data_IF_559105378259
#
_entry.id   IF_559105378259
#
_cell.length_a   1.000
_cell.length_b   1.000
_cell.length_c   1.000
_cell.angle_alpha   90.00
_cell.angle_beta   90.00
_cell.angle_gamma   90.00
#
_symmetry.space_group_name_H-M   'P 1'
#
loop_
_entity.id
_entity.type
_entity.pdbx_description
1 polymer ?
#
# COMPACT_ATOMS: atom_id res chain seq x y z
N UNK A 1 -14.55 -5.82 3.73
CA UNK A 1 -13.74 -5.34 4.23
C UNK A 1 -13.89 -3.74 4.83
N UNK A 2 -13.79 -2.94 5.56
CA UNK A 2 -13.55 -1.51 5.91
C UNK A 2 -12.48 -0.72 5.64
N UNK A 3 -12.11 0.41 5.32
CA UNK A 3 -10.94 1.12 4.70
C UNK A 3 -11.49 2.35 5.71
N UNK A 4 -10.24 3.18 5.86
CA UNK A 4 -10.22 4.58 6.56
C UNK A 4 -9.51 5.37 4.72
N UNK A 5 -9.30 5.11 4.02
CA UNK A 5 -8.98 5.62 2.85
C UNK A 5 -9.68 5.18 1.46
N UNK A 6 -9.80 5.84 0.68
CA UNK A 6 -10.41 5.36 -0.90
C UNK A 6 -9.23 4.97 -1.96
N UNK A 7 -9.54 4.18 -3.09
CA UNK A 7 -8.07 4.19 -3.94
C UNK A 7 -9.09 4.78 -4.87
N UNK A 8 -8.00 6.09 -5.57
CA UNK A 8 -8.51 7.02 -6.25
C UNK A 8 -8.35 6.48 -7.79
N UNK A 9 -6.51 5.83 -8.06
CA UNK A 9 -6.02 5.68 -8.83
C UNK A 9 -5.45 4.11 -9.14
N UNK A 10 -4.60 3.43 -9.90
CA UNK A 10 -4.26 2.15 -9.58
C UNK A 10 -2.76 1.87 -9.18
N UNK A 11 -2.47 3.35 -8.96
CA UNK A 11 -1.13 3.84 -8.16
C UNK A 11 -1.55 4.60 -6.50
N UNK A 12 -2.44 5.08 -6.29
CA UNK A 12 -3.09 6.05 -5.46
C UNK A 12 -4.46 6.19 -4.85
N UNK A 13 -3.86 6.72 -3.47
CA UNK A 13 -4.88 6.69 -2.52
C UNK A 13 -5.51 7.82 -1.94
N UNK A 14 -6.59 7.95 -1.48
CA UNK A 14 -6.71 9.43 -0.76
C UNK A 14 -6.85 9.08 0.67
N UNK A 15 -6.62 9.99 1.71
CA UNK A 15 -6.99 9.84 3.07
C UNK A 15 -7.22 11.00 3.54
N UNK A 16 -8.70 11.18 3.90
CA UNK A 16 -8.85 12.29 4.37
C UNK A 16 -9.16 13.71 3.81
N UNK A 17 -9.21 13.82 2.10
CA UNK A 17 -9.11 14.78 1.11
C UNK A 17 -7.53 14.89 0.49
N UNK A 18 -6.70 13.81 1.16
CA UNK A 18 -5.23 14.37 0.81
C UNK A 18 -4.98 12.81 -0.27
N UNK A 19 -4.57 13.43 -1.32
CA UNK A 19 -4.08 12.79 -2.39
C UNK A 19 -2.76 12.13 -2.38
N UNK A 20 -2.32 10.63 -2.44
CA UNK A 20 -1.17 10.09 -2.05
C UNK A 20 -0.49 9.17 -2.77
N UNK A 21 0.11 9.37 -4.00
CA UNK A 21 0.71 8.56 -4.53
C UNK A 21 1.60 7.59 -4.29
N UNK A 22 1.25 6.64 -4.21
CA UNK A 22 2.18 5.16 -4.18
C UNK A 22 3.43 5.11 -4.84
N UNK A 23 3.31 5.20 -6.16
CA UNK A 23 4.34 4.53 -6.83
C UNK A 23 5.58 5.85 -6.93
N UNK A 24 5.10 7.12 -7.06
CA UNK A 24 6.11 7.98 -7.27
C UNK A 24 6.99 8.40 -6.08
N UNK A 25 6.14 8.78 -5.04
CA UNK A 25 6.58 9.21 -3.96
C UNK A 25 7.11 8.32 -2.74
N UNK A 26 6.61 7.31 -2.52
CA UNK A 26 6.63 6.25 -2.05
C UNK A 26 7.82 4.42 -2.22
N UNK A 27 8.58 4.07 -1.68
CA UNK A 27 9.03 2.84 -1.93
C UNK A 27 8.18 1.73 -1.14
N UNK A 28 8.07 0.33 -1.49
CA UNK A 28 8.28 -0.50 0.00
C UNK A 28 9.28 -1.00 0.37
N UNK A 29 8.60 -1.05 1.44
CA UNK A 29 9.72 -1.13 2.55
C UNK A 29 9.80 -2.58 3.11
N UNK A 30 8.54 -2.80 4.25
CA UNK A 30 8.60 -4.36 4.13
C UNK A 30 6.99 -4.55 4.47
N UNK A 31 6.90 -5.88 4.59
CA UNK A 31 5.82 -6.86 5.26
C UNK A 31 5.55 -7.62 6.48
N UNK A 32 5.35 -7.59 7.62
CA UNK A 32 5.32 -8.19 8.99
C UNK A 32 4.23 -8.87 9.52
N UNK A 33 3.97 -9.74 9.74
CA UNK A 33 2.74 -10.26 10.38
C UNK A 33 2.89 -10.20 12.31
N UNK A 34 1.86 -10.26 12.74
CA UNK A 34 1.78 -10.52 13.79
C UNK A 34 0.52 -10.44 14.07
N UNK A 35 0.37 -11.95 14.76
CA UNK A 35 -0.70 -12.89 15.20
C UNK A 35 -1.88 -12.85 14.50
N UNK A 36 -2.82 -12.28 13.79
CA UNK A 36 -4.16 -12.74 12.79
C UNK A 36 -3.29 -11.04 12.02
N UNK A 37 -2.88 -9.58 11.98
CA UNK A 37 -2.75 -8.51 11.22
C UNK A 37 -0.96 -9.11 10.62
N UNK A 38 -1.44 -8.55 9.43
CA UNK A 38 -0.60 -7.89 8.59
C UNK A 38 -0.08 -6.84 8.25
N UNK A 39 1.07 -5.80 8.44
CA UNK A 39 1.68 -4.81 8.10
C UNK A 39 2.51 -4.38 7.13
N UNK A 40 2.12 -3.60 5.81
CA UNK A 40 2.90 -3.68 4.67
C UNK A 40 3.30 -1.72 5.17
N UNK A 41 4.20 -1.75 5.13
CA UNK A 41 4.72 -0.07 5.25
C UNK A 41 5.79 -0.05 4.08
N UNK A 42 5.30 1.20 3.19
CA UNK A 42 5.46 2.33 2.71
C UNK A 42 6.65 3.55 2.94
N UNK A 43 7.82 3.71 2.51
CA UNK A 43 8.72 5.13 2.82
C UNK A 43 8.93 5.85 2.05
N UNK A 44 8.76 7.16 2.46
CA UNK A 44 9.30 8.20 1.07
C UNK A 44 10.48 7.76 0.62
N UNK A 45 10.33 8.14 -0.77
CA UNK A 45 11.23 7.81 -1.75
C UNK A 45 11.89 9.03 -1.75
N UNK A 46 13.37 9.06 -2.26
CA UNK A 46 14.56 10.02 -2.40
C UNK A 46 14.30 10.81 -3.89
N UNK A 47 13.37 10.60 -4.25
CA UNK A 47 13.15 11.49 -6.02
C UNK A 47 12.88 12.83 -6.04
N UNK A 48 13.86 13.73 -6.59
CA UNK A 48 13.79 14.86 -6.32
C UNK A 48 12.26 15.63 -6.76
N UNK A 49 11.58 14.94 -7.22
CA UNK A 49 9.99 15.64 -7.51
C UNK A 49 9.08 15.11 -6.35
N UNK A 50 9.28 14.53 -5.46
CA UNK A 50 8.93 14.21 -4.26
C UNK A 50 8.87 14.92 -3.16
N UNK A 51 7.62 16.02 -2.83
CA UNK A 51 7.58 17.16 -1.73
C UNK A 51 8.51 16.93 -0.81
N UNK A 52 8.39 17.90 -0.46
CA UNK A 52 9.35 18.23 1.12
C UNK A 52 8.25 17.74 2.19
N UNK A 53 7.09 18.61 2.07
CA UNK A 53 5.84 18.12 3.02
C UNK A 53 5.23 16.65 2.72
N UNK A 54 5.67 15.79 1.91
CA UNK A 54 5.17 14.54 1.67
C UNK A 54 5.37 13.91 3.07
N UNK A 55 4.42 12.98 3.30
CA UNK A 55 4.63 11.53 4.49
C UNK A 55 5.93 11.21 4.58
N UNK A 56 6.41 10.85 5.41
CA UNK A 56 7.70 10.16 5.92
C UNK A 56 7.36 8.65 5.65
N UNK A 57 6.67 8.02 6.64
CA UNK A 57 5.77 6.66 6.17
C UNK A 57 4.56 6.25 6.34
N UNK A 58 4.62 5.57 5.59
CA UNK A 58 2.80 4.74 5.26
C UNK A 58 2.53 3.40 5.65
N UNK A 59 1.84 3.17 6.36
CA UNK A 59 1.38 1.82 7.26
C UNK A 59 0.34 1.50 6.89
N UNK A 60 0.20 0.20 5.99
CA UNK A 60 -1.03 -0.41 5.78
C UNK A 60 -1.35 -1.99 6.74
N UNK A 61 -2.35 -1.22 7.95
CA UNK A 61 -2.28 -2.28 8.84
C UNK A 61 -4.06 -2.92 8.65
N UNK A 62 -3.29 -4.30 8.14
CA UNK A 62 -4.52 -5.42 7.82
C UNK A 62 -4.87 -6.16 8.91
N UNK A 63 -6.27 -6.01 9.83
CA UNK A 63 -6.55 -6.46 11.07
C UNK A 63 -7.71 -7.54 10.56
N UNK A 64 -7.32 -8.79 11.26
CA UNK A 64 -7.74 -10.43 11.47
C UNK A 64 -7.82 -10.62 9.70
N UNK A 65 -6.65 -11.00 9.54
CA UNK A 65 -6.50 -11.23 7.88
C UNK A 65 -7.08 -13.00 8.15
N UNK A 66 -8.02 -13.08 7.15
CA UNK A 66 -8.37 -14.24 6.73
C UNK A 66 -7.84 -14.89 5.80
N UNK A 67 -7.40 -14.61 4.77
CA UNK A 67 -6.55 -15.28 3.56
C UNK A 67 -5.04 -14.25 2.92
N UNK A 68 -3.98 -14.91 2.83
CA UNK A 68 -3.15 -14.65 2.19
C UNK A 68 -2.63 -14.79 1.07
N UNK A 69 -1.62 -14.53 0.06
CA UNK A 69 -1.56 -14.93 -0.98
C UNK A 69 0.00 -13.89 -1.49
N UNK A 70 1.16 -14.39 -1.71
CA UNK A 70 1.86 -13.65 -1.97
C UNK A 70 2.42 -14.50 -3.46
N UNK A 71 3.41 -13.38 -4.08
CA UNK A 71 4.25 -13.78 -5.05
C UNK A 71 5.72 -12.90 -5.02
N UNK A 72 6.80 -13.37 -5.23
CA UNK A 72 8.04 -12.51 -4.71
C UNK A 72 8.67 -11.88 -6.19
N UNK A 73 8.11 -12.25 -7.30
CA UNK A 73 8.21 -11.43 -8.42
C UNK A 73 9.96 -11.56 -9.18
N UNK A 74 9.95 -11.17 -9.80
CA UNK A 74 11.41 -11.36 -10.58
C UNK A 74 12.35 -9.96 -10.90
N UNK A 75 13.45 -9.80 -9.96
CA UNK A 75 14.26 -8.85 -10.24
C UNK A 75 15.27 -8.57 -11.27
N UNK A 76 15.39 -9.90 -12.09
CA UNK A 76 16.54 -10.24 -12.87
C UNK A 76 16.64 -8.70 -14.31
N UNK A 77 15.47 -8.33 -14.60
CA UNK A 77 15.68 -7.42 -15.76
C UNK A 77 15.90 -5.91 -14.74
N UNK A 78 15.09 -5.40 -13.93
CA UNK A 78 15.05 -4.11 -13.42
C UNK A 78 15.39 -3.78 -11.89
N UNK A 79 16.37 -4.20 -10.91
CA UNK A 79 16.22 -4.56 -9.66
C UNK A 79 16.08 -2.73 -9.02
N UNK A 80 16.43 -1.54 -9.77
CA UNK A 80 15.82 -0.49 -9.20
C UNK A 80 14.60 -0.60 -8.97
N UNK A 81 13.39 -1.39 -9.60
CA UNK A 81 11.86 -1.20 -9.56
C UNK A 81 11.92 -1.86 -8.57
N UNK A 82 12.35 -2.81 -7.86
CA UNK A 82 11.66 -3.80 -7.37
C UNK A 82 10.61 -3.45 -5.99
N UNK A 83 11.22 -2.07 -5.76
CA UNK A 83 9.71 -1.77 -4.24
C UNK A 83 9.00 -0.80 -4.74
N UNK A 84 8.91 -0.33 -6.16
CA UNK A 84 7.94 0.30 -6.74
C UNK A 84 6.70 -0.44 -6.87
N UNK A 85 5.65 0.49 -6.36
CA UNK A 85 4.21 -0.38 -6.35
C UNK A 85 3.92 -0.07 -7.87
N UNK A 86 3.26 -0.99 -8.77
CA UNK A 86 2.71 -0.63 -10.21
C UNK A 86 1.45 -0.40 -9.84
N UNK A 87 0.43 -0.85 -8.66
CA UNK A 87 -0.58 -1.14 -8.36
C UNK A 87 -0.98 -1.48 -7.28
N UNK A 88 -2.31 -1.01 -6.86
CA UNK A 88 -3.50 -1.40 -5.67
C UNK A 88 -4.96 -1.18 -6.31
N UNK A 89 -5.42 -2.43 -5.62
CA UNK A 89 -7.02 -2.81 -6.15
C UNK A 89 -7.97 -3.67 -5.32
N UNK A 90 -9.08 -3.49 -5.00
CA UNK A 90 -9.81 -4.38 -4.21
C UNK A 90 -10.41 -5.18 -5.24
N UNK A 91 -10.50 -6.68 -5.40
CA UNK A 91 -10.52 -7.33 -5.79
C UNK A 91 -11.53 -8.56 -5.50
N UNK A 92 -12.55 -8.96 -5.92
CA UNK A 92 -13.25 -9.96 -5.03
C UNK A 92 -12.70 -11.49 -5.00
N UNK A 93 -13.05 -11.45 -3.85
CA UNK A 93 -12.79 -13.09 -3.48
C UNK A 93 -12.86 -14.39 -4.33
N UNK A 94 -14.20 -14.47 -4.87
CA UNK A 94 -14.43 -15.12 -5.54
C UNK A 94 -14.00 -15.52 -7.35
N UNK A 95 -12.95 -14.87 -7.56
CA UNK A 95 -11.87 -14.79 -8.81
C UNK A 95 -10.38 -14.65 -8.16
N UNK A 96 -9.89 -15.25 -7.14
CA UNK A 96 -8.86 -15.34 -6.61
C UNK A 96 -7.24 -15.91 -7.76
N UNK A 97 -7.98 -16.56 -8.66
CA UNK A 97 -7.31 -17.00 -10.04
C UNK A 97 -7.12 -15.69 -11.17
N UNK A 98 -7.59 -14.44 -10.68
CA UNK A 98 -6.98 -13.58 -11.24
C UNK A 98 -5.83 -12.75 -10.96
N UNK A 99 -4.74 -12.45 -10.34
CA UNK A 99 -3.97 -11.37 -9.73
C UNK A 99 -3.21 -10.09 -10.77
N UNK A 100 -3.46 -10.58 -11.86
CA UNK A 100 -2.91 -9.18 -12.41
C UNK A 100 -3.99 -8.06 -13.06
N UNK A 101 -5.09 -8.44 -12.58
CA UNK A 101 -6.12 -7.68 -12.96
C UNK A 101 -6.56 -6.29 -12.12
N UNK A 102 -7.22 -5.64 -12.47
CA UNK A 102 -7.13 -3.69 -12.16
C UNK A 102 -8.92 -3.82 -12.16
N UNK A 103 -9.59 -3.25 -10.70
CA UNK A 103 -10.23 -2.87 -10.96
C UNK A 103 -10.58 -1.86 -10.59
N UNK A 104 -11.47 -0.36 -11.03
CA UNK A 104 -11.76 0.58 -10.83
C UNK A 104 -12.79 1.03 -9.63
N UNK A 105 -12.47 0.51 -8.45
CA UNK A 105 -13.57 0.48 -7.39
C UNK A 105 -12.73 0.91 -6.18
N UNK A 106 -12.88 2.16 -5.81
CA UNK A 106 -12.88 3.05 -5.24
C UNK A 106 -12.62 2.55 -2.97
N UNK A 107 -13.62 1.39 -3.35
CA UNK A 107 -14.12 1.20 -1.63
C UNK A 107 -14.14 -0.31 -1.70
N UNK A 108 -13.98 -0.78 -0.44
CA UNK A 108 -13.76 -2.42 -1.10
C UNK A 108 -15.48 -2.98 -0.40
N UNK A 109 -15.77 -4.14 -1.36
CA UNK A 109 -17.10 -4.98 -0.57
C UNK A 109 -16.26 -6.08 0.17
N UNK A 110 -17.53 -6.45 1.09
CA UNK A 110 -17.68 -6.94 2.17
C UNK A 110 -16.38 -8.37 2.65
N UNK A 111 -16.41 -9.02 1.10
CA UNK A 111 -15.52 -9.94 1.09
C UNK A 111 -14.61 -9.83 0.03
N UNK A 112 -14.31 -8.80 -0.45
CA UNK A 112 -13.10 -8.30 -1.12
C UNK A 112 -11.72 -8.50 -0.76
N UNK A 113 -10.40 -9.17 -1.64
CA UNK A 113 -9.28 -9.00 -1.29
C UNK A 113 -8.78 -7.76 -1.45
N UNK A 114 -7.60 -7.22 -1.07
CA UNK A 114 -6.83 -6.16 -1.38
C UNK A 114 -5.44 -6.58 -2.05
N UNK A 115 -5.10 -6.10 -3.30
CA UNK A 115 -4.09 -6.46 -3.97
C UNK A 115 -3.03 -5.62 -4.17
N UNK A 116 -1.97 -5.39 -3.74
CA UNK A 116 -0.42 -4.98 -3.98
C UNK A 116 0.08 -5.27 -4.93
N UNK A 117 0.20 -4.54 -6.18
CA UNK A 117 1.43 -5.28 -7.27
C UNK A 117 2.54 -4.67 -7.31
N UNK A 118 3.98 -5.11 -7.43
CA UNK A 118 5.03 -4.00 -7.57
C UNK A 118 5.42 -4.08 -9.63
N UNK A 119 6.03 -3.20 -10.25
CA UNK A 119 6.87 -3.15 -11.02
C UNK A 119 7.53 -4.97 -11.44
N UNK A 120 8.41 -5.15 -10.18
CA UNK A 120 9.05 -6.54 -10.40
C UNK A 120 7.91 -7.44 -10.67
N UNK A 121 6.43 -7.58 -10.87
CA UNK A 121 5.74 -8.62 -10.32
C UNK A 121 5.79 -9.45 -9.50
N UNK A 122 6.01 -8.79 -7.88
CA UNK A 122 6.02 -8.92 -6.93
C UNK A 122 4.37 -8.71 -6.62
N UNK A 123 3.79 -9.65 -5.37
CA UNK A 123 2.24 -9.08 -5.36
C UNK A 123 2.27 -9.51 -4.11
N UNK A 124 1.19 -8.86 -3.50
CA UNK A 124 0.18 -9.14 -2.15
C UNK A 124 -1.28 -9.26 -2.35
N UNK A 125 -1.80 -10.21 -1.59
CA UNK A 125 -3.39 -10.52 -1.45
C UNK A 125 -3.68 -11.06 -0.45
N UNK A 126 -4.73 -10.01 0.04
CA UNK A 126 -5.10 -9.80 1.54
C UNK A 126 -6.81 -9.95 1.61
N UNK A 127 -7.04 -10.73 2.28
CA UNK A 127 -8.24 -10.67 2.60
C UNK A 127 -8.93 -10.30 3.97
N UNK A 128 -8.90 -8.97 4.62
CA UNK A 128 -9.14 -8.93 6.36
C UNK A 128 -10.06 -8.56 6.87
N UNK A 129 -10.92 -8.25 7.67
CA UNK A 129 -11.68 -7.28 8.42
C UNK A 129 -11.51 -5.89 8.24
N UNK A 130 -10.50 -5.13 7.97
CA UNK A 130 -10.05 -3.73 7.91
C UNK A 130 -8.97 -3.57 7.75
N UNK A 131 -8.84 -2.65 6.91
CA UNK A 131 -7.53 -1.83 6.72
C UNK A 131 -7.38 -0.34 7.52
N UNK A 132 -6.15 0.05 8.16
CA UNK A 132 -6.28 1.00 8.10
C UNK A 132 -4.87 1.68 7.80
N UNK A 133 -5.21 2.81 6.75
CA UNK A 133 -3.44 3.54 6.60
C UNK A 133 -3.21 4.63 7.65
N UNK A 134 -2.26 4.62 8.01
CA UNK A 134 -1.87 5.61 9.25
C UNK A 134 -0.40 5.78 8.60
N UNK A 135 -0.30 7.03 8.72
CA UNK A 135 0.83 7.95 8.53
C UNK A 135 1.50 8.49 9.69
N UNK A 136 2.94 8.69 8.87
CA UNK A 136 3.73 9.36 9.46
C UNK A 136 4.58 10.62 9.05
N UNK A 137 4.79 11.70 9.66
CA UNK A 137 5.12 12.85 9.38
C UNK A 137 6.38 13.16 10.15
N UNK A 138 7.56 14.09 9.09
CA UNK A 138 8.64 14.56 9.54
C UNK A 138 8.54 14.96 10.72
N UNK A 139 8.94 14.73 12.31
CA UNK A 139 9.06 15.16 13.45
C UNK A 139 9.61 16.62 13.20
N UNK A 140 8.68 17.63 13.02
CA UNK A 140 9.38 18.78 13.52
C UNK A 140 10.18 19.18 14.76
N UNK A 141 11.04 19.48 15.01
CA UNK A 141 11.87 19.53 16.07
C UNK A 141 11.37 20.84 16.51
N UNK A 142 10.38 21.36 17.29
CA UNK A 142 10.22 22.83 17.69
C UNK A 142 11.26 22.66 18.66
N UNK A 143 12.38 23.26 18.44
CA UNK A 143 13.48 23.52 19.20
C UNK A 143 12.36 24.18 19.91
N UNK A 144 12.13 24.24 21.83
CA UNK A 144 11.56 25.34 22.56
C UNK A 144 12.58 26.67 22.52
N UNK A 145 12.87 27.56 22.21
CA UNK A 145 13.57 28.71 22.69
C UNK A 145 13.35 29.05 23.53
N UNK A 146 13.79 29.24 24.75
CA UNK A 146 13.26 29.87 26.30
C UNK A 146 14.31 30.94 26.05
#
# INVERSE_FOLDING_TARGET
>A
MKTNFEIVDNYAVQLNGIHIDLHNNFEFKEISEFENNVRIEFIKSTGDWVHENEFEKLTFLHQNVTFKNSDDGDNSESPQDENTLSGITFFPKSTREINDGFMGQKKPNKNDDIVYLFENGKMFRLNCERIELITENKKTNAQHRV
#
